data_IF_291998606628
#
_entry.id   IF_291998606628
#
_cell.length_a   1.000
_cell.length_b   1.000
_cell.length_c   1.000
_cell.angle_alpha   90.00
_cell.angle_beta   90.00
_cell.angle_gamma   90.00
#
_symmetry.space_group_name_H-M   'P 1'
#
loop_
_entity.id
_entity.type
_entity.pdbx_description
1 polymer ?
#
# COMPACT_ATOMS: atom_id res chain seq x y z
N UNK A 1 2.01 -2.93 -9.40
CA UNK A 1 2.48 -1.17 -8.98
C UNK A 1 3.03 -1.48 -7.58
N UNK A 2 3.61 0.57 -7.60
CA UNK A 2 4.29 0.69 -6.06
C UNK A 2 4.47 2.07 -6.03
N UNK A 3 4.48 2.35 -4.70
CA UNK A 3 4.98 3.69 -4.71
C UNK A 3 6.13 3.12 -3.80
N UNK A 4 7.25 3.82 -3.59
CA UNK A 4 8.59 3.41 -3.34
C UNK A 4 9.13 5.35 -2.91
N UNK A 5 10.14 5.66 -1.58
CA UNK A 5 10.73 6.14 -1.16
C UNK A 5 11.95 6.15 -2.06
N UNK A 6 12.58 7.18 -2.45
CA UNK A 6 13.58 7.92 -3.15
C UNK A 6 15.16 8.01 -2.19
N UNK A 7 14.73 9.36 -1.27
CA UNK A 7 15.71 10.56 -1.02
C UNK A 7 14.68 11.13 0.61
N UNK A 8 15.21 11.26 1.61
CA UNK A 8 14.99 11.38 2.66
C UNK A 8 14.25 12.88 2.26
N UNK A 9 12.94 13.68 2.56
CA UNK A 9 12.34 14.56 2.09
C UNK A 9 12.04 15.27 0.79
N UNK A 10 12.12 14.13 -0.49
CA UNK A 10 12.13 14.21 -1.01
C UNK A 10 10.85 13.25 -1.48
N UNK A 11 9.82 13.76 -2.64
CA UNK A 11 8.62 12.55 -3.09
C UNK A 11 9.54 11.99 -3.64
N UNK A 12 9.01 10.32 -3.47
CA UNK A 12 9.22 8.83 -4.12
C UNK A 12 8.73 8.79 -5.07
N UNK A 13 8.62 7.47 -6.11
CA UNK A 13 8.17 7.41 -6.78
C UNK A 13 7.15 6.89 -6.97
N UNK A 14 6.20 6.55 -8.04
CA UNK A 14 5.12 5.82 -8.18
C UNK A 14 5.63 4.64 -9.22
N UNK A 15 5.15 3.94 -9.68
CA UNK A 15 5.08 2.85 -10.77
C UNK A 15 3.92 2.24 -10.84
N UNK A 16 3.67 3.01 -12.12
CA UNK A 16 2.01 2.34 -12.67
C UNK A 16 2.17 1.34 -13.67
N UNK A 17 1.40 0.56 -13.28
CA UNK A 17 0.80 -0.26 -14.31
C UNK A 17 0.26 0.20 -15.50
N UNK A 18 0.60 -0.20 -16.80
CA UNK A 18 -0.84 0.50 -17.91
C UNK A 18 -1.57 0.02 -17.53
N UNK A 19 -2.01 -1.45 -17.39
CA UNK A 19 -3.51 -2.48 -17.15
C UNK A 19 -3.78 -2.19 -15.59
N UNK A 20 -3.20 -1.15 -15.25
CA UNK A 20 -3.99 -1.29 -13.59
C UNK A 20 -5.05 -0.56 -13.71
N UNK A 21 -6.29 -1.29 -12.75
CA UNK A 21 -7.51 -0.22 -12.59
C UNK A 21 -7.17 1.13 -11.86
N UNK A 22 -8.42 1.95 -11.92
CA UNK A 22 -8.51 2.87 -10.92
C UNK A 22 -8.20 2.90 -9.80
N UNK A 23 -8.66 1.87 -9.24
CA UNK A 23 -8.84 1.99 -7.61
C UNK A 23 -7.98 1.57 -7.28
N UNK A 24 -6.42 0.58 -7.90
CA UNK A 24 -5.05 0.19 -7.90
C UNK A 24 -4.17 1.71 -7.64
N UNK A 25 -4.65 2.43 -8.50
CA UNK A 25 -3.90 4.45 -9.21
C UNK A 25 -4.71 4.63 -7.71
N UNK A 26 -5.24 4.32 -7.35
CA UNK A 26 -5.79 5.40 -5.66
C UNK A 26 -5.20 4.87 -4.36
N UNK A 27 -4.84 3.53 -4.90
CA UNK A 27 -4.19 3.09 -3.92
C UNK A 27 -2.67 3.32 -3.96
N UNK A 28 -1.69 4.01 -4.58
CA UNK A 28 -0.99 4.26 -5.16
C UNK A 28 -0.52 5.76 -4.58
N UNK A 29 -1.39 5.95 -4.75
CA UNK A 29 -1.98 7.53 -4.55
C UNK A 29 -1.99 7.75 -3.06
N UNK A 30 -2.69 6.78 -2.17
CA UNK A 30 -2.84 6.99 -0.76
C UNK A 30 -1.34 6.84 -0.30
N UNK A 31 -0.74 5.75 -0.14
CA UNK A 31 0.96 5.01 -0.27
C UNK A 31 1.44 7.22 -0.48
N UNK A 32 1.59 7.72 -1.55
CA UNK A 32 2.02 8.86 -1.49
C UNK A 32 1.91 10.08 -0.57
N UNK A 33 1.16 10.04 -0.62
CA UNK A 33 0.21 10.93 0.64
C UNK A 33 0.44 10.64 2.24
N UNK A 34 0.48 9.48 2.52
CA UNK A 34 0.98 9.29 3.72
C UNK A 34 2.28 9.38 3.99
N UNK A 35 3.28 9.21 2.91
CA UNK A 35 4.74 9.41 2.77
C UNK A 35 4.51 11.26 3.11
N UNK A 36 3.82 11.60 2.40
CA UNK A 36 4.42 13.17 2.23
C UNK A 36 3.82 13.61 3.42
N UNK A 37 2.90 13.43 4.68
CA UNK A 37 1.97 13.30 5.69
C UNK A 37 3.24 13.36 6.92
N UNK A 38 3.99 11.95 6.49
CA UNK A 38 5.18 11.64 7.69
C UNK A 38 6.30 12.72 6.89
N UNK A 39 6.46 13.57 6.32
CA UNK A 39 7.98 14.50 5.72
C UNK A 39 8.54 13.56 4.80
N UNK A 40 8.46 12.57 4.07
CA UNK A 40 8.85 12.12 3.10
C UNK A 40 10.34 10.87 3.68
N UNK A 41 9.57 10.13 4.37
CA UNK A 41 10.76 9.22 5.33
C UNK A 41 11.57 8.54 3.94
N UNK A 42 13.19 8.49 3.99
CA UNK A 42 13.92 7.68 3.27
C UNK A 42 13.69 6.10 3.25
N UNK A 43 14.16 4.85 2.77
CA UNK A 43 13.81 3.83 2.05
C UNK A 43 14.11 3.23 3.53
N UNK A 44 15.14 3.42 3.98
CA UNK A 44 15.48 2.44 5.78
C UNK A 44 14.19 3.13 6.73
N UNK A 45 13.97 4.00 6.87
CA UNK A 45 12.83 4.42 7.90
C UNK A 45 11.71 3.90 7.17
N UNK A 46 10.91 3.82 6.08
CA UNK A 46 10.01 3.42 5.35
C UNK A 46 9.70 1.39 5.83
N UNK A 47 10.81 0.98 5.32
CA UNK A 47 11.16 -0.21 5.76
C UNK A 47 10.79 -0.13 7.29
N UNK A 48 11.75 -0.25 7.80
CA UNK A 48 11.93 -0.52 9.12
C UNK A 48 10.37 -0.65 10.17
N UNK A 49 9.53 0.31 9.66
CA UNK A 49 8.39 0.90 10.12
C UNK A 49 7.29 -0.61 9.72
N UNK A 50 7.59 -1.34 9.89
CA UNK A 50 6.79 -2.76 9.31
C UNK A 50 5.42 -2.81 9.86
N UNK A 51 5.06 -2.40 11.02
CA UNK A 51 3.52 -1.50 12.08
C UNK A 51 3.00 -0.98 10.83
N UNK A 52 3.57 0.40 10.68
CA UNK A 52 2.48 1.47 9.82
C UNK A 52 2.46 1.26 8.69
N UNK A 53 3.09 0.46 7.93
CA UNK A 53 3.36 -0.41 6.41
C UNK A 53 1.94 -1.26 6.46
N UNK A 54 1.77 -2.27 6.98
CA UNK A 54 0.49 -2.97 7.49
C UNK A 54 -0.73 -1.44 7.44
N UNK A 55 -0.51 -1.04 8.35
CA UNK A 55 -1.31 -0.20 8.18
C UNK A 55 -2.17 0.74 7.10
N UNK A 56 -0.97 1.35 6.74
CA UNK A 56 -1.15 1.83 5.45
C UNK A 56 -1.66 0.94 4.12
N UNK A 57 -1.02 -0.19 4.25
CA UNK A 57 -1.41 -1.05 3.50
C UNK A 57 -2.98 -1.55 3.54
N UNK A 58 -3.66 -1.81 5.20
CA UNK A 58 -4.84 -1.89 5.21
C UNK A 58 -5.89 -0.95 5.22
N UNK A 59 -5.39 0.31 5.40
CA UNK A 59 -6.19 1.65 4.76
C UNK A 59 -6.21 1.54 3.40
N UNK A 60 -5.27 1.32 2.38
CA UNK A 60 -5.69 1.44 0.93
C UNK A 60 -6.42 0.43 0.24
N UNK A 61 -6.39 -1.03 0.88
CA UNK A 61 -7.39 -2.10 0.71
C UNK A 61 -8.90 -1.56 0.95
N UNK A 62 -8.89 -1.20 2.09
CA UNK A 62 -10.04 -0.82 2.80
C UNK A 62 -11.53 0.07 1.86
N UNK A 63 -10.50 1.21 1.27
CA UNK A 63 -11.06 2.23 0.56
C UNK A 63 -11.21 1.31 -0.93
N UNK A 64 -10.66 0.28 -1.21
CA UNK A 64 -10.89 -0.42 -2.95
C UNK A 64 -11.80 -1.65 -2.07
N UNK A 65 -11.54 -2.19 -1.34
CA UNK A 65 -12.92 -2.75 -0.82
C UNK A 65 -14.55 -2.70 -1.16
N UNK A 66 -14.19 -1.45 -0.12
CA UNK A 66 -15.73 -0.40 -0.12
C UNK A 66 -15.98 -0.11 -1.52
N UNK A 67 -15.00 0.01 -2.33
CA UNK A 67 -15.74 0.88 -3.35
C UNK A 67 -16.28 -0.61 -4.39
N UNK A 68 -15.37 -1.39 -4.63
CA UNK A 68 -15.66 -2.71 -5.14
C UNK A 68 -17.12 -3.34 -4.76
N UNK A 69 -17.55 -3.28 -3.30
CA UNK A 69 -18.67 -3.35 -2.52
C UNK A 69 -20.11 -2.92 -3.23
N UNK A 70 -19.61 -1.18 -3.15
CA UNK A 70 -20.25 -0.38 -3.69
C UNK A 70 -20.92 -0.50 -5.21
N UNK A 71 -20.07 -0.59 -6.13
CA UNK A 71 -20.13 -1.44 -7.28
C UNK A 71 -20.71 -2.80 -7.83
N UNK A 72 -21.02 -3.29 -6.78
CA UNK A 72 -21.53 -5.25 -6.66
C UNK A 72 -20.37 -5.82 -7.45
N UNK A 73 -19.36 -5.40 -7.15
CA UNK A 73 -17.91 -6.36 -7.59
C UNK A 73 -17.46 -7.17 -6.51
N UNK A 74 -18.52 -7.78 -5.89
CA UNK A 74 -17.75 -8.90 -4.98
C UNK A 74 -17.06 -9.60 -5.06
N UNK A 75 -16.32 -10.38 -6.39
CA UNK A 75 -15.49 -10.93 -7.09
C UNK A 75 -14.38 -10.41 -6.41
N UNK A 76 -14.11 -9.13 -7.11
CA UNK A 76 -12.84 -8.21 -6.89
C UNK A 76 -12.79 -7.70 -5.31
N UNK A 77 -13.79 -7.70 -4.94
CA UNK A 77 -13.81 -7.39 -3.51
C UNK A 77 -12.87 -8.52 -2.28
N UNK A 78 -13.26 -9.50 -2.62
CA UNK A 78 -12.90 -10.99 -2.22
C UNK A 78 -11.74 -10.84 -2.50
N UNK A 79 -10.94 -10.90 -3.46
CA UNK A 79 -9.60 -10.55 -4.39
C UNK A 79 -8.71 -9.93 -3.44
N UNK A 80 -9.30 -8.52 -3.75
CA UNK A 80 -8.55 -7.44 -2.54
C UNK A 80 -8.25 -7.92 -1.31
N UNK A 81 -8.98 -8.77 -0.49
CA UNK A 81 -9.05 -8.83 1.00
C UNK A 81 -8.41 -10.49 0.69
N UNK A 82 -8.02 -11.19 -0.05
CA UNK A 82 -6.37 -12.26 -0.50
C UNK A 82 -5.35 -11.62 -0.77
N UNK A 83 -5.43 -10.29 -1.49
CA UNK A 83 -4.38 -9.30 -1.80
C UNK A 83 -3.40 -8.77 -0.52
N UNK A 84 -4.23 -8.54 0.52
CA UNK A 84 -4.03 -7.89 1.23
C UNK A 84 -3.42 -8.75 2.35
N UNK A 85 -4.09 -9.75 2.55
CA UNK A 85 -3.97 -11.27 3.57
C UNK A 85 -2.23 -11.44 2.97
N UNK A 86 -1.83 -11.72 1.87
CA UNK A 86 -0.32 -11.85 1.23
C UNK A 86 0.42 -11.14 1.34
N UNK A 87 -0.01 -10.00 1.22
CA UNK A 87 1.09 -8.43 1.15
C UNK A 87 1.08 -8.27 2.74
N UNK A 88 -0.12 -8.53 3.62
CA UNK A 88 0.67 -8.32 4.80
C UNK A 88 1.56 -9.39 5.47
N UNK A 89 1.19 -10.50 4.88
CA UNK A 89 2.23 -11.90 5.30
C UNK A 89 3.44 -11.73 5.04
N UNK A 90 3.84 -11.39 3.74
CA UNK A 90 5.07 -10.80 2.82
C UNK A 90 5.72 -9.15 3.67
N UNK A 91 4.99 -8.54 4.31
CA UNK A 91 5.58 -7.49 5.10
C UNK A 91 6.29 -7.95 6.63
N UNK A 92 5.47 -9.06 7.45
CA UNK A 92 5.88 -9.72 8.26
C UNK A 92 7.10 -10.71 8.33
N UNK A 93 6.97 -11.42 7.17
CA UNK A 93 8.09 -12.31 6.99
C UNK A 93 9.29 -11.70 6.20
N UNK A 94 9.20 -10.67 6.43
CA UNK A 94 10.79 -9.64 5.33
C UNK A 94 10.94 -8.65 6.40
N UNK A 95 10.07 -7.83 6.99
CA UNK A 95 10.35 -6.99 7.88
C UNK A 95 9.70 -6.97 9.50
N UNK A 96 9.00 -7.58 10.10
CA UNK A 96 8.44 -8.18 10.68
C UNK A 96 9.78 -8.61 12.07
N UNK A 97 9.35 -8.59 13.52
CA UNK A 97 10.63 -8.97 14.48
C UNK A 97 11.02 -10.40 13.72
N UNK A 98 11.96 -10.65 14.20
CA UNK A 98 13.20 -11.79 14.38
C UNK A 98 13.01 -12.84 15.64
N UNK A 99 11.87 -13.89 15.59
CA UNK A 99 11.86 -14.66 16.79
C UNK A 99 13.52 -15.57 17.27
#
# INVERSE_FOLDING_TARGET
>A
MGYGPLKKGEPGQLIIDPDASLSALQHEKSHFLEAQSKGFPSAAEAYQDWEGRIADEFKSYTIEIEEAKKLGLDNVAEQLQKNFKVEKQYIIDRYGPID
#
